data_IF_692663405722
#
_entry.id   IF_692663405722
#
_cell.length_a   1.000
_cell.length_b   1.000
_cell.length_c   1.000
_cell.angle_alpha   90.00
_cell.angle_beta   90.00
_cell.angle_gamma   90.00
#
_symmetry.space_group_name_H-M   'P 1'
#
loop_
_entity.id
_entity.type
_entity.pdbx_description
1 polymer ?
#
# COMPACT_ATOMS: atom_id res chain seq x y z
N UNK A 1 37.61 -26.11 8.57
CA UNK A 1 37.09 -24.76 7.60
C UNK A 1 36.51 -23.78 8.05
N UNK A 2 37.25 -22.72 8.56
CA UNK A 2 37.41 -21.42 9.34
C UNK A 2 36.85 -19.96 7.91
N UNK A 3 35.36 -20.25 8.53
CA UNK A 3 34.72 -18.95 7.56
C UNK A 3 35.27 -17.37 7.90
N UNK A 4 35.86 -17.32 7.30
CA UNK A 4 36.67 -15.89 7.58
C UNK A 4 36.40 -14.73 8.23
N UNK A 5 36.41 -14.56 9.11
CA UNK A 5 35.10 -13.30 9.92
C UNK A 5 35.10 -12.15 9.09
N UNK A 6 35.93 -11.70 8.19
CA UNK A 6 35.96 -10.50 7.25
C UNK A 6 34.58 -11.04 6.08
N UNK A 7 34.55 -11.81 5.75
CA UNK A 7 33.55 -12.13 4.88
C UNK A 7 31.84 -11.99 5.09
N UNK A 8 32.02 -12.38 6.94
CA UNK A 8 30.41 -12.23 7.30
C UNK A 8 30.50 -10.67 7.83
N UNK A 9 31.22 -9.84 8.27
CA UNK A 9 30.94 -8.48 8.00
C UNK A 9 30.84 -7.60 6.81
N UNK A 10 31.62 -7.97 6.31
CA UNK A 10 31.05 -7.30 4.32
C UNK A 10 30.02 -7.94 3.82
N UNK A 11 29.40 -8.47 4.13
CA UNK A 11 27.96 -9.79 3.84
C UNK A 11 26.82 -8.69 4.60
N UNK A 12 27.59 -8.21 5.88
CA UNK A 12 26.47 -7.70 6.60
C UNK A 12 25.91 -6.33 6.25
N UNK A 13 27.60 -5.90 5.99
CA UNK A 13 27.30 -4.15 5.91
C UNK A 13 26.14 -4.05 4.40
N UNK A 14 27.07 -4.76 3.23
CA UNK A 14 26.44 -4.67 2.16
C UNK A 14 24.81 -4.91 2.29
N UNK A 15 24.15 -6.16 3.35
CA UNK A 15 23.32 -6.54 3.46
C UNK A 15 21.94 -5.44 3.98
N UNK A 16 22.50 -4.47 5.41
CA UNK A 16 21.86 -3.17 5.99
C UNK A 16 21.82 -2.11 5.01
N UNK A 17 23.08 -2.04 4.46
CA UNK A 17 22.66 -1.09 3.30
C UNK A 17 21.30 -1.20 2.32
N UNK A 18 21.60 -2.37 1.86
CA UNK A 18 20.33 -2.65 0.80
C UNK A 18 18.88 -2.73 1.50
N UNK A 19 18.51 -3.09 2.53
CA UNK A 19 17.83 -3.35 3.43
C UNK A 19 17.26 -1.87 3.93
N UNK A 20 17.64 -0.82 4.51
CA UNK A 20 17.62 0.55 4.83
C UNK A 20 17.08 1.40 3.39
N UNK A 21 17.75 1.21 1.98
CA UNK A 21 16.85 1.47 0.82
C UNK A 21 16.23 1.32 0.58
N UNK A 22 15.59 0.06 0.72
CA UNK A 22 14.34 -0.35 1.06
C UNK A 22 12.82 0.11 1.32
N UNK A 23 13.33 0.00 2.93
CA UNK A 23 11.75 0.80 3.47
C UNK A 23 11.91 2.11 3.06
N UNK A 24 12.81 3.06 2.99
CA UNK A 24 12.14 4.36 2.57
C UNK A 24 11.89 4.55 1.07
N UNK A 25 11.67 3.40 -0.08
CA UNK A 25 11.39 3.34 -1.22
C UNK A 25 10.19 2.61 -1.47
N UNK A 26 9.19 1.83 -0.03
CA UNK A 26 8.43 1.71 0.05
C UNK A 26 7.40 2.60 1.11
N UNK A 27 7.86 3.27 1.52
CA UNK A 27 6.78 4.29 1.77
C UNK A 27 6.80 5.35 0.90
N UNK A 28 7.49 5.74 -0.01
CA UNK A 28 6.95 6.39 -0.91
C UNK A 28 6.30 5.96 -2.40
N UNK A 29 6.30 4.59 -2.55
CA UNK A 29 5.56 3.97 -3.28
C UNK A 29 4.20 4.24 -2.95
N UNK A 30 3.87 3.59 -1.33
CA UNK A 30 2.50 3.82 -0.57
C UNK A 30 2.18 4.72 -0.74
N UNK A 31 2.76 5.65 -0.39
CA UNK A 31 2.28 6.95 -0.10
C UNK A 31 1.96 7.57 -2.29
N UNK A 32 2.73 7.53 -2.66
CA UNK A 32 2.04 7.96 -4.17
C UNK A 32 1.19 7.47 -4.85
N UNK A 33 1.11 5.48 -4.45
CA UNK A 33 -0.28 4.95 -4.81
C UNK A 33 -1.30 5.09 -4.08
N UNK A 34 -1.10 5.97 -2.78
CA UNK A 34 -2.75 6.15 -1.71
C UNK A 34 -2.84 7.55 -2.34
N UNK A 35 -1.95 8.61 -2.89
CA UNK A 35 -2.28 9.91 -3.29
C UNK A 35 -2.98 10.05 -4.57
N UNK A 36 -2.39 8.74 -5.49
CA UNK A 36 -3.24 8.91 -6.50
C UNK A 36 -4.95 8.19 -6.54
N UNK A 37 -4.52 7.24 -5.41
CA UNK A 37 -6.24 6.81 -5.06
C UNK A 37 -7.09 7.89 -4.58
N UNK A 38 -6.52 8.52 -3.85
CA UNK A 38 -7.26 9.99 -2.90
C UNK A 38 -7.63 10.37 -4.30
N UNK A 39 -6.83 11.23 -4.71
CA UNK A 39 -6.97 11.91 -5.99
C UNK A 39 -8.21 11.82 -6.95
N UNK A 40 -7.64 10.45 -7.30
CA UNK A 40 -8.93 9.74 -8.05
C UNK A 40 -10.29 9.65 -7.33
N UNK A 41 -10.39 8.92 -6.32
CA UNK A 41 -11.71 9.70 -6.02
C UNK A 41 -12.04 11.27 -5.58
N UNK A 42 -11.34 12.02 -5.25
CA UNK A 42 -11.80 13.48 -5.80
C UNK A 42 -12.42 13.81 -6.99
N UNK A 43 -11.83 13.23 -8.16
CA UNK A 43 -11.99 13.40 -9.50
C UNK A 43 -13.16 13.03 -9.50
N UNK A 44 -13.80 11.50 -9.23
CA UNK A 44 -14.63 11.11 -9.67
C UNK A 44 -15.99 11.84 -8.72
N UNK A 45 -15.64 12.28 -7.97
CA UNK A 45 -16.25 12.95 -7.21
C UNK A 45 -17.03 14.27 -7.45
N UNK A 46 -15.72 14.74 -7.95
CA UNK A 46 -16.33 16.06 -8.58
C UNK A 46 -17.29 15.87 -9.73
N UNK A 47 -17.09 14.98 -10.55
CA UNK A 47 -17.35 14.69 -11.95
C UNK A 47 -18.87 13.64 -11.65
N UNK A 48 -19.05 13.25 -10.90
CA UNK A 48 -20.34 12.36 -10.62
C UNK A 48 -21.32 13.94 -9.85
N UNK A 49 -20.97 14.37 -9.09
CA UNK A 49 -21.40 15.32 -8.57
C UNK A 49 -22.22 16.41 -9.09
N UNK A 50 -21.50 16.71 -10.49
CA UNK A 50 -22.33 17.61 -11.58
C UNK A 50 -22.94 16.64 -12.76
N UNK A 51 -22.75 15.50 -12.93
CA UNK A 51 -23.35 14.61 -13.70
C UNK A 51 -24.96 14.09 -13.38
N UNK A 52 -24.71 13.29 -12.20
CA UNK A 52 -25.92 13.15 -11.61
C UNK A 52 -26.61 14.35 -10.80
N UNK A 53 -26.50 15.75 -10.37
CA UNK A 53 -26.88 16.53 -9.97
C UNK A 53 -27.12 16.42 -8.10
N UNK A 54 -26.17 15.61 -7.98
CA UNK A 54 -26.44 15.22 -6.21
C UNK A 54 -25.18 16.11 -5.48
N UNK A 55 -25.39 16.29 -4.25
CA UNK A 55 -24.64 16.93 -3.81
C UNK A 55 -23.45 16.48 -3.64
N UNK A 56 -22.25 16.92 -3.11
CA UNK A 56 -20.54 16.71 -2.87
C UNK A 56 -20.71 15.50 -2.25
N UNK A 57 -20.71 15.42 -0.89
CA UNK A 57 -21.12 14.68 0.38
C UNK A 57 -21.67 13.41 -0.41
N UNK A 58 -23.16 13.42 -0.82
CA UNK A 58 -23.51 12.29 -1.52
C UNK A 58 -22.27 11.34 -2.55
N UNK A 59 -21.64 12.69 -3.19
CA UNK A 59 -20.98 11.96 -4.02
C UNK A 59 -19.60 11.10 -3.57
N UNK A 60 -19.21 11.99 -2.69
CA UNK A 60 -18.18 11.49 -1.75
C UNK A 60 -18.68 9.82 -1.61
N UNK A 61 -19.04 10.09 -0.61
CA UNK A 61 -20.05 8.87 0.13
C UNK A 61 -20.13 7.69 -0.98
N UNK A 62 -20.43 7.99 -2.47
CA UNK A 62 -21.18 7.11 -3.44
C UNK A 62 -19.98 6.50 -3.67
N UNK A 63 -18.63 7.42 -3.79
CA UNK A 63 -17.29 6.70 -4.62
C UNK A 63 -16.62 6.19 -3.78
N UNK A 64 -16.22 6.61 -2.10
CA UNK A 64 -15.68 5.57 -1.25
C UNK A 64 -16.31 4.43 -0.83
N UNK A 65 -17.32 4.30 -0.77
CA UNK A 65 -18.24 2.66 -0.43
C UNK A 65 -18.31 1.95 -1.91
N UNK A 66 -18.19 2.45 -3.22
CA UNK A 66 -17.89 1.54 -4.23
C UNK A 66 -16.40 1.05 -4.32
N UNK A 67 -15.41 2.20 -4.13
CA UNK A 67 -13.63 1.93 -4.28
C UNK A 67 -13.78 1.21 -3.44
N UNK A 68 -14.14 1.14 -1.83
CA UNK A 68 -14.15 -0.08 -0.27
C UNK A 68 -15.32 -1.52 -0.81
N UNK A 69 -15.93 -1.14 -2.13
CA UNK A 69 -16.47 -3.28 -2.94
C UNK A 69 -17.71 -3.05 -1.53
N UNK A 70 -18.07 -2.16 -0.68
CA UNK A 70 -18.67 -2.22 -0.02
C UNK A 70 -20.40 -2.24 -0.33
N UNK A 71 -20.12 -1.07 -1.31
CA UNK A 71 -21.50 -0.64 -2.26
C UNK A 71 -23.13 -0.75 -1.56
N UNK A 72 -23.61 -0.13 -0.96
CA UNK A 72 -24.48 0.04 -0.12
C UNK A 72 -26.24 0.09 -0.96
N UNK A 73 -25.45 0.46 -1.93
CA UNK A 73 -26.48 1.00 -2.74
C UNK A 73 -28.19 1.79 -2.51
N UNK A 74 -27.37 2.79 -1.74
CA UNK A 74 -28.30 3.79 -1.70
C UNK A 74 -28.14 5.25 -1.98
N UNK A 75 -27.10 5.26 -2.93
CA UNK A 75 -27.01 5.97 -3.93
C UNK A 75 -26.27 5.26 -5.11
N UNK A 76 -26.44 5.74 -6.71
CA UNK A 76 -25.96 5.08 -7.74
C UNK A 76 -26.17 6.32 -8.59
N UNK A 77 -25.30 5.94 -9.80
CA UNK A 77 -25.37 6.64 -11.04
C UNK A 77 -26.54 6.35 -12.02
N UNK A 78 -27.55 6.75 -12.25
CA UNK A 78 -28.67 6.54 -12.83
C UNK A 78 -28.29 7.08 -14.32
N UNK A 79 -27.69 7.90 -14.73
CA UNK A 79 -27.35 8.62 -16.13
C UNK A 79 -26.64 7.57 -16.48
N UNK A 80 -26.81 7.61 -18.07
CA UNK A 80 -25.56 6.79 -18.61
C UNK A 80 -23.97 7.40 -18.67
N UNK A 81 -23.63 8.83 -18.76
CA UNK A 81 -22.74 9.21 -18.83
C UNK A 81 -21.58 9.22 -17.22
N UNK A 82 -23.25 9.03 -15.85
CA UNK A 82 -22.34 8.66 -14.86
C UNK A 82 -22.14 7.59 -14.53
N UNK A 83 -23.11 6.60 -15.30
CA UNK A 83 -22.29 4.66 -15.15
C UNK A 83 -20.92 4.81 -16.05
N UNK A 84 -20.66 5.67 -17.07
CA UNK A 84 -19.63 4.73 -17.77
C UNK A 84 -18.45 5.53 -16.86
N UNK A 85 -18.71 7.13 -16.11
CA UNK A 85 -17.65 7.63 -15.13
C UNK A 85 -17.05 6.93 -14.45
N UNK A 86 -18.08 6.30 -13.44
CA UNK A 86 -17.85 5.26 -12.47
C UNK A 86 -17.50 4.32 -12.98
N UNK A 87 -18.03 3.55 -14.07
CA UNK A 87 -17.28 2.63 -14.22
C UNK A 87 -15.98 2.08 -14.89
N UNK A 88 -15.43 3.31 -15.72
CA UNK A 88 -13.88 3.60 -15.96
C UNK A 88 -12.97 3.79 -14.83
N UNK A 89 -13.65 5.13 -14.03
CA UNK A 89 -12.71 5.72 -12.89
C UNK A 89 -12.59 4.65 -11.73
N UNK A 90 -13.76 4.30 -11.49
CA UNK A 90 -13.63 3.95 -10.09
C UNK A 90 -13.68 1.90 -10.04
N UNK A 91 -14.51 1.44 -11.25
CA UNK A 91 -14.55 -0.08 -11.40
C UNK A 91 -12.92 -0.40 -11.66
N UNK A 92 -12.47 0.05 -13.04
CA UNK A 92 -10.84 -0.15 -13.54
C UNK A 92 -9.92 0.33 -12.47
N UNK A 93 -9.81 1.39 -12.53
CA UNK A 93 -8.48 1.94 -12.31
C UNK A 93 -8.55 1.98 -10.68
N UNK A 94 -9.44 2.82 -9.88
CA UNK A 94 -9.49 3.24 -8.47
C UNK A 94 -9.17 1.89 -7.94
N UNK A 95 -10.33 0.32 -8.11
CA UNK A 95 -9.89 -0.93 -7.66
C UNK A 95 -8.57 -1.48 -7.91
N UNK A 96 -8.22 -1.37 -9.15
CA UNK A 96 -6.82 -1.70 -9.75
C UNK A 96 -6.03 -1.38 -8.42
N UNK A 97 -5.74 0.21 -8.46
CA UNK A 97 -4.93 0.84 -7.43
C UNK A 97 -5.09 0.41 -5.72
N UNK A 98 -6.21 -0.19 -5.37
CA UNK A 98 -6.69 -0.42 -4.33
C UNK A 98 -6.16 -2.01 -3.52
N UNK A 99 -6.30 -2.55 -4.70
CA UNK A 99 -5.24 -4.33 -4.94
C UNK A 99 -3.75 -3.58 -4.98
N UNK A 100 -3.27 -2.93 -5.46
CA UNK A 100 -1.71 -2.11 -5.78
C UNK A 100 -1.70 -2.27 -4.37
N UNK A 101 -2.29 -1.43 -3.15
CA UNK A 101 -1.73 -1.28 -1.92
C UNK A 101 -1.77 -1.93 -1.30
N UNK A 102 -2.97 -3.26 -1.56
CA UNK A 102 -2.54 -4.25 -0.54
C UNK A 102 -1.47 -5.53 -0.93
N UNK A 103 -1.24 -5.66 -2.22
CA UNK A 103 -0.01 -6.42 -2.45
C UNK A 103 1.45 -5.19 -2.10
N UNK A 104 1.13 -4.44 -1.90
CA UNK A 104 2.76 -3.24 -1.38
C UNK A 104 2.45 -3.89 0.44
N UNK A 105 1.59 -3.74 0.70
CA UNK A 105 1.49 -3.79 2.41
C UNK A 105 1.66 -5.53 2.59
N UNK A 106 1.19 -6.62 1.61
CA UNK A 106 1.80 -7.67 2.11
C UNK A 106 3.08 -8.07 1.72
N UNK A 107 3.76 -7.46 0.00
CA UNK A 107 5.36 -7.03 0.29
C UNK A 107 6.08 -6.73 1.17
N UNK A 108 5.67 -5.73 1.98
CA UNK A 108 6.24 -4.97 3.38
C UNK A 108 6.29 -6.35 4.47
N UNK A 109 5.12 -6.49 4.24
CA UNK A 109 5.13 -7.77 5.75
C UNK A 109 6.10 -8.99 5.36
N UNK A 110 6.07 -9.82 4.10
CA UNK A 110 7.07 -10.51 3.91
C UNK A 110 8.89 -10.52 4.03
N UNK A 111 8.81 -8.86 3.87
CA UNK A 111 10.42 -8.52 3.87
C UNK A 111 10.48 -8.49 5.45
N UNK A 112 9.67 -7.71 6.29
CA UNK A 112 9.58 -8.16 7.76
C UNK A 112 10.10 -9.42 8.07
N UNK A 113 9.37 -10.04 7.75
CA UNK A 113 9.23 -11.79 7.96
C UNK A 113 11.04 -12.56 7.80
N UNK A 114 10.96 -12.12 6.42
CA UNK A 114 11.87 -13.26 6.02
C UNK A 114 13.38 -12.07 6.89
N UNK A 115 13.00 -11.26 7.12
CA UNK A 115 14.38 -10.18 7.93
C UNK A 115 14.69 -10.74 9.40
N UNK A 116 13.36 -11.25 9.92
CA UNK A 116 13.14 -11.78 11.18
C UNK A 116 14.10 -13.98 11.12
N UNK A 117 13.89 -14.46 10.10
CA UNK A 117 13.90 -15.86 9.62
C UNK A 117 15.16 -15.60 9.29
N UNK A 118 16.15 -14.81 9.02
CA UNK A 118 17.55 -14.52 8.31
C UNK A 118 17.95 -13.89 9.72
N UNK A 119 17.96 -13.93 10.84
CA UNK A 119 18.45 -13.54 11.80
C UNK A 119 18.99 -11.91 11.84
N UNK A 120 18.60 -11.24 10.72
CA UNK A 120 19.02 -9.85 10.19
C UNK A 120 17.98 -8.99 11.05
N UNK A 121 17.13 -8.89 11.98
CA UNK A 121 16.72 -8.27 12.77
C UNK A 121 17.53 -7.69 14.05
N UNK A 122 17.67 -6.73 14.33
CA UNK A 122 18.30 -5.75 15.70
C UNK A 122 17.26 -6.04 16.86
N UNK A 123 17.61 -7.34 17.29
CA UNK A 123 17.48 -7.50 19.17
C UNK A 123 17.87 -5.88 19.83
N UNK A 124 17.03 -5.42 20.43
CA UNK A 124 17.68 -4.28 21.79
C UNK A 124 17.65 -5.48 22.93
N UNK A 125 18.72 -6.30 22.76
CA UNK A 125 18.51 -7.29 24.12
C UNK A 125 19.63 -5.75 25.19
N UNK A 126 19.12 -6.21 26.05
CA UNK A 126 20.10 -6.03 27.43
C UNK A 126 20.23 -7.25 28.13
N UNK A 127 21.22 -7.59 29.04
CA UNK A 127 21.95 -8.11 29.71
C UNK A 127 21.48 -9.82 28.93
N UNK A 128 22.95 -10.23 28.33
CA UNK A 128 22.17 -11.61 27.77
C UNK A 128 23.58 -12.17 28.04
N UNK A 129 23.14 -13.64 28.26
CA UNK A 129 24.18 -14.69 28.57
C UNK A 129 24.40 -15.35 26.89
N UNK A 130 26.22 -15.23 26.58
CA UNK A 130 26.20 -16.06 25.23
C UNK A 130 26.98 -17.52 26.02
N UNK A 131 25.94 -18.30 25.07
CA UNK A 131 26.12 -19.71 25.54
C UNK A 131 27.69 -20.09 24.29
N UNK A 132 28.63 -20.34 24.40
CA UNK A 132 29.40 -20.60 23.02
C UNK A 132 29.71 -22.75 23.83
N UNK A 133 29.27 -23.36 22.53
CA UNK A 133 29.41 -24.50 22.64
C UNK A 133 29.88 -25.03 21.52
#
# INVERSE_FOLDING_TARGET
>A
MLLNFRQIYWRKRHYLKYTKHNDGQFFIRLGGTLALLLGLIAIHSVAISYVEAMTLGDAIWLSITTVTTVGYGDLSASTTAGRWITGILLYTIAISLLAQLAGEFFDYRLTLRNKKTRGLWRWKMNDHLLIIN
#
